data_IF_103073049683
#
_entry.id   IF_103073049683
#
_cell.length_a   1.000
_cell.length_b   1.000
_cell.length_c   1.000
_cell.angle_alpha   90.00
_cell.angle_beta   90.00
_cell.angle_gamma   90.00
#
_symmetry.space_group_name_H-M   'P 1'
#
loop_
_entity.id
_entity.type
_entity.pdbx_description
1 polymer ?
#
# COMPACT_ATOMS: atom_id res chain seq x y z
N UNK A 1 -0.11 0.15 1.60
CA UNK A 1 -1.30 0.40 2.34
C UNK A 1 -2.16 -1.17 1.97
N UNK A 2 -3.04 -2.24 2.41
CA UNK A 2 -2.80 -3.35 2.06
C UNK A 2 -4.13 -3.76 2.99
N UNK A 3 -5.35 -4.30 2.37
CA UNK A 3 -6.16 -5.27 3.38
C UNK A 3 -5.37 -6.43 4.18
N UNK A 4 -4.35 -6.81 3.42
CA UNK A 4 -3.57 -7.80 4.05
C UNK A 4 -2.24 -7.44 4.14
N UNK A 5 -2.09 -6.94 5.86
CA UNK A 5 -0.52 -6.07 5.62
C UNK A 5 0.47 -7.91 6.10
N UNK A 6 0.14 -8.92 6.60
CA UNK A 6 1.22 -9.96 6.74
C UNK A 6 1.33 -10.93 5.62
N UNK A 7 0.78 -10.50 4.38
CA UNK A 7 1.44 -11.15 2.94
C UNK A 7 3.04 -10.39 2.72
N UNK A 8 3.12 -9.10 3.08
CA UNK A 8 4.76 -8.90 3.32
C UNK A 8 5.74 -9.28 4.01
N UNK A 9 5.26 -10.80 5.27
CA UNK A 9 6.30 -11.33 5.56
C UNK A 9 6.80 -11.91 4.26
N UNK A 10 6.30 -12.64 3.67
CA UNK A 10 7.25 -13.24 2.26
C UNK A 10 8.65 -12.56 1.62
N UNK A 11 8.49 -10.84 2.17
CA UNK A 11 9.52 -10.18 1.50
C UNK A 11 10.07 -9.51 2.86
N UNK A 12 9.63 -9.32 3.81
CA UNK A 12 10.39 -8.98 5.15
C UNK A 12 11.20 -10.05 5.77
N UNK A 13 10.63 -11.08 5.73
CA UNK A 13 11.28 -11.98 6.76
C UNK A 13 12.17 -13.20 6.14
N UNK A 14 12.11 -13.60 5.02
CA UNK A 14 12.88 -14.56 4.03
C UNK A 14 14.13 -13.67 3.09
N UNK A 15 14.72 -14.17 2.31
CA UNK A 15 15.66 -14.14 1.17
C UNK A 15 16.42 -12.57 1.32
N UNK A 16 16.72 -12.63 0.05
CA UNK A 16 17.78 -11.06 0.04
C UNK A 16 17.29 -9.77 0.53
N UNK A 17 15.89 -9.92 0.46
CA UNK A 17 15.03 -8.57 1.08
C UNK A 17 14.68 -8.24 2.60
N UNK A 18 14.50 -9.67 3.00
CA UNK A 18 14.83 -10.18 4.41
C UNK A 18 16.02 -9.40 5.18
N UNK A 19 17.00 -10.14 4.71
CA UNK A 19 18.10 -9.28 5.51
C UNK A 19 18.27 -8.15 5.21
N UNK A 20 17.86 -7.35 4.21
CA UNK A 20 17.78 -5.68 4.19
C UNK A 20 17.31 -5.23 4.93
N UNK A 21 15.99 -5.75 5.09
CA UNK A 21 15.22 -5.51 6.37
C UNK A 21 16.11 -5.65 7.82
N UNK A 22 16.28 -6.73 8.08
CA UNK A 22 17.19 -6.60 9.30
C UNK A 22 18.41 -6.15 9.37
N UNK A 23 19.06 -5.66 8.67
CA UNK A 23 20.46 -4.80 8.28
C UNK A 23 19.97 -3.04 8.92
N UNK A 24 18.54 -2.95 8.58
CA UNK A 24 18.09 -1.60 8.00
C UNK A 24 18.33 -0.96 6.68
N UNK A 25 18.84 -1.56 5.54
CA UNK A 25 18.93 -0.81 4.74
C UNK A 25 17.59 -0.64 4.06
N UNK A 26 16.48 -1.55 4.15
CA UNK A 26 15.26 -1.82 3.51
C UNK A 26 13.87 -1.46 4.63
N UNK A 27 13.40 -0.02 4.58
CA UNK A 27 11.96 -0.31 5.66
C UNK A 27 10.80 -0.54 5.32
N UNK A 28 9.93 -1.53 5.42
CA UNK A 28 8.69 -1.53 4.81
C UNK A 28 7.88 -1.41 6.63
N UNK A 29 6.69 -0.52 6.52
CA UNK A 29 5.99 -0.52 7.42
C UNK A 29 4.24 -0.17 6.49
N UNK A 30 3.55 -1.17 6.98
CA UNK A 30 1.86 -1.43 6.88
C UNK A 30 0.60 -0.44 7.17
N UNK A 31 -0.14 -0.40 6.93
CA UNK A 31 -1.38 0.90 7.56
C UNK A 31 -2.47 -0.54 6.35
N UNK A 32 -3.13 -1.69 7.46
CA UNK A 32 -5.15 -1.72 7.22
C UNK A 32 -5.99 -0.87 6.84
N UNK A 33 -6.66 -0.23 5.94
CA UNK A 33 -7.93 0.27 6.14
C UNK A 33 -8.87 -0.30 6.66
N UNK A 34 -8.90 -1.45 7.47
CA UNK A 34 -9.39 -2.00 8.11
C UNK A 34 -9.40 -1.65 9.60
N UNK A 35 -8.26 -0.98 10.41
CA UNK A 35 -8.03 -0.22 11.24
C UNK A 35 -8.38 1.15 11.37
N UNK A 36 -8.48 1.90 10.21
CA UNK A 36 -9.43 3.03 10.13
C UNK A 36 -11.13 2.93 9.94
N UNK A 37 -11.64 2.08 9.58
CA UNK A 37 -13.23 1.47 10.09
C UNK A 37 -13.52 2.12 11.25
N UNK A 38 -15.39 2.33 11.06
CA UNK A 38 -16.07 3.26 12.28
C UNK A 38 -17.09 2.43 12.81
N UNK A 39 -17.78 1.36 12.16
CA UNK A 39 -18.45 0.29 12.07
C UNK A 39 -18.03 -0.88 12.86
N UNK A 40 -18.88 -1.80 13.34
CA UNK A 40 -18.81 -2.65 14.13
C UNK A 40 -18.24 -3.99 13.35
N UNK A 41 -18.40 -3.94 12.26
CA UNK A 41 -18.43 -5.05 11.07
C UNK A 41 -16.88 -4.94 10.37
N UNK A 42 -16.30 -3.96 10.62
CA UNK A 42 -15.32 -2.94 10.27
C UNK A 42 -14.77 -3.32 8.29
N UNK A 43 -16.05 -2.79 8.20
CA UNK A 43 -16.29 -2.92 6.86
C UNK A 43 -15.65 -1.83 5.80
N UNK A 44 -14.75 -2.43 4.80
CA UNK A 44 -14.07 -2.24 3.90
C UNK A 44 -14.11 -1.87 1.74
N UNK A 45 -15.78 -2.30 2.30
CA UNK A 45 -16.01 -2.22 0.49
C UNK A 45 -17.53 -1.19 0.35
N UNK A 46 -17.14 -0.95 -0.78
CA UNK A 46 -18.77 -0.14 -0.94
C UNK A 46 -19.17 -0.56 -2.36
N UNK A 47 -20.46 -0.05 -2.61
CA UNK A 47 -20.80 -0.39 -3.94
C UNK A 47 -21.06 0.87 -5.04
N UNK A 48 -20.47 0.01 -6.06
CA UNK A 48 -20.50 1.33 -7.11
C UNK A 48 -21.65 2.09 -7.48
N UNK A 49 -21.57 3.14 -7.71
CA UNK A 49 -22.35 3.96 -8.35
C UNK A 49 -22.34 3.67 -9.62
N UNK A 50 -23.88 3.76 -10.21
CA UNK A 50 -24.36 3.23 -11.28
C UNK A 50 -24.96 1.55 -11.21
N UNK A 51 -24.51 0.70 -10.18
CA UNK A 51 -24.62 -0.51 -9.99
C UNK A 51 -23.22 -1.64 -10.69
N UNK A 52 -24.10 -2.40 -11.07
CA UNK A 52 -23.12 -3.85 -11.71
C UNK A 52 -22.56 -4.72 -10.44
N UNK A 53 -21.99 -5.65 -11.32
CA UNK A 53 -21.48 -6.75 -10.27
C UNK A 53 -20.49 -6.59 -9.87
N UNK A 54 -19.95 -6.58 -8.52
CA UNK A 54 -18.62 -6.39 -7.76
C UNK A 54 -18.36 -5.30 -6.50
N UNK A 55 -17.36 -5.30 -6.02
CA UNK A 55 -17.37 -3.69 -5.04
C UNK A 55 -15.87 -3.07 -5.00
N UNK A 56 -16.04 -2.07 -5.03
CA UNK A 56 -14.82 -1.13 -4.73
C UNK A 56 -14.45 -1.03 -3.05
N UNK A 57 -13.22 -1.05 -3.30
CA UNK A 57 -12.48 -0.14 -1.32
C UNK A 57 -13.45 0.91 -1.10
N UNK A 58 -14.10 0.69 0.28
CA UNK A 58 -14.40 2.00 0.81
C UNK A 58 -14.07 3.16 0.88
N UNK A 59 -14.28 4.12 0.44
CA UNK A 59 -13.41 5.49 0.08
C UNK A 59 -12.59 5.95 1.61
N UNK A 60 -13.48 5.92 3.38
CA UNK A 60 -13.20 6.53 3.80
C UNK A 60 -11.87 5.81 4.79
N UNK A 61 -12.08 4.30 5.34
CA UNK A 61 -11.13 3.63 5.58
C UNK A 61 -10.00 3.61 4.59
N UNK A 62 -10.12 3.56 3.38
CA UNK A 62 -8.96 3.67 2.30
C UNK A 62 -7.89 5.09 2.43
N UNK A 63 -8.89 5.85 2.27
CA UNK A 63 -8.00 7.61 2.78
C UNK A 63 -7.22 7.86 3.61
N UNK A 64 -7.62 7.28 4.96
CA UNK A 64 -7.55 7.76 5.96
C UNK A 64 -6.07 6.90 6.39
N UNK A 65 -6.36 5.40 5.85
CA UNK A 65 -5.36 4.85 5.92
C UNK A 65 -3.94 5.32 5.32
N UNK A 66 -4.04 5.88 3.71
CA UNK A 66 -3.38 6.70 2.97
C UNK A 66 -2.89 8.27 3.62
N UNK A 67 -3.75 8.87 4.18
CA UNK A 67 -3.18 9.77 5.18
C UNK A 67 -2.09 9.60 6.08
N UNK A 68 -2.58 8.50 6.70
CA UNK A 68 -1.77 8.00 7.85
C UNK A 68 -0.22 7.38 7.39
N UNK A 69 -0.33 6.79 6.63
CA UNK A 69 0.87 6.64 5.51
C UNK A 69 1.56 8.08 5.16
N UNK A 70 1.27 8.59 5.04
CA UNK A 70 1.73 9.99 3.98
C UNK A 70 2.38 10.75 5.54
N UNK A 71 1.65 10.86 6.61
CA UNK A 71 2.24 11.32 7.50
C UNK A 71 2.93 10.68 8.38
N UNK A 72 3.59 9.24 8.74
CA UNK A 72 4.50 9.10 9.05
C UNK A 72 5.75 9.04 7.91
N UNK A 73 5.47 9.24 6.30
CA UNK A 73 6.95 8.92 5.98
C UNK A 73 6.94 10.20 5.46
N UNK A 74 6.10 11.67 5.65
CA UNK A 74 7.03 12.77 6.26
C UNK A 74 6.64 13.71 4.40
N UNK A 75 7.86 14.75 3.91
CA UNK A 75 7.83 14.96 2.66
C UNK A 75 8.16 14.61 1.66
N UNK A 76 7.93 14.19 0.84
CA UNK A 76 8.76 13.75 -0.88
C UNK A 76 8.64 12.38 -1.10
N UNK A 77 7.54 11.68 -0.43
CA UNK A 77 7.02 10.52 -0.76
C UNK A 77 6.08 10.24 -2.00
N UNK A 78 6.67 9.46 -2.85
CA UNK A 78 5.87 9.14 -3.88
C UNK A 78 4.79 8.10 -3.90
N UNK A 79 3.47 8.77 -3.98
CA UNK A 79 2.31 7.35 -3.79
C UNK A 79 1.66 7.10 -5.32
N UNK A 80 1.86 5.37 -5.48
CA UNK A 80 2.18 4.94 -6.06
C UNK A 80 0.76 3.92 -5.85
N UNK A 81 -0.31 3.73 -7.13
CA UNK A 81 -1.62 2.91 -6.70
C UNK A 81 -1.23 1.76 -8.23
N UNK A 82 -1.05 0.03 -7.96
CA UNK A 82 -0.44 -0.93 -8.50
C UNK A 82 -2.51 -0.85 -9.04
N UNK A 83 -2.31 -0.87 -10.44
CA UNK A 83 -3.99 -1.57 -11.24
C UNK A 83 -3.29 -1.89 -12.37
N UNK A 84 -3.77 -3.01 -12.94
CA UNK A 84 -3.85 -3.03 -14.70
C UNK A 84 -3.72 -2.01 -15.39
N UNK A 85 -4.00 -0.97 -15.34
CA UNK A 85 -4.43 -0.06 -15.83
C UNK A 85 -3.45 0.76 -16.07
N UNK A 86 -2.31 1.07 -15.08
CA UNK A 86 -1.08 2.49 -14.45
C UNK A 86 0.12 1.47 -16.19
N UNK A 87 1.03 2.33 -15.84
CA UNK A 87 2.31 2.29 -16.65
C UNK A 87 2.91 0.76 -16.53
N UNK A 88 2.85 -0.17 -17.77
CA UNK A 88 3.41 -1.62 -17.09
C UNK A 88 5.00 -1.55 -17.05
N UNK A 89 5.58 -1.88 -16.05
CA UNK A 89 6.55 -1.92 -15.04
C UNK A 89 7.45 -2.62 -16.36
N UNK A 90 8.67 -1.95 -16.54
CA UNK A 90 9.83 -3.04 -17.10
C UNK A 90 11.43 -2.39 -16.19
N UNK A 91 12.32 -2.82 -16.62
CA UNK A 91 13.47 -2.12 -16.06
C UNK A 91 14.02 -1.03 -15.88
N UNK A 92 14.06 -0.38 -16.83
CA UNK A 92 14.09 1.27 -16.52
C UNK A 92 13.25 1.72 -15.83
N UNK A 93 11.59 1.28 -15.68
CA UNK A 93 10.75 2.00 -14.78
C UNK A 93 11.63 1.05 -13.01
N UNK A 94 11.96 0.28 -13.17
CA UNK A 94 12.31 -0.24 -11.77
C UNK A 94 13.49 0.84 -11.42
N UNK A 95 14.61 1.03 -12.07
CA UNK A 95 15.35 1.90 -12.09
C UNK A 95 15.17 3.56 -11.84
N UNK A 96 14.38 4.55 -12.40
CA UNK A 96 13.54 5.16 -12.27
C UNK A 96 12.80 5.52 -10.76
N UNK A 97 12.33 4.28 -10.38
CA UNK A 97 11.56 4.07 -9.52
C UNK A 97 13.00 3.94 -7.95
N UNK A 98 13.57 3.49 -7.87
CA UNK A 98 14.48 3.22 -7.14
C UNK A 98 15.14 4.47 -6.77
N UNK A 99 15.13 5.27 -7.51
CA UNK A 99 15.85 6.76 -7.06
C UNK A 99 15.08 7.68 -6.03
N UNK A 100 14.10 7.06 -5.77
CA UNK A 100 12.83 7.76 -4.35
C UNK A 100 13.13 7.10 -3.15
N UNK A 101 13.29 7.81 -2.40
CA UNK A 101 13.91 7.56 -0.96
C UNK A 101 12.49 7.00 -0.26
N UNK A 102 11.96 7.32 -0.70
CA UNK A 102 10.86 7.05 0.37
C UNK A 102 9.21 6.44 -1.08
N UNK A 103 8.78 5.48 -0.81
CA UNK A 103 7.43 5.27 -1.77
C UNK A 103 6.52 4.54 -0.99
N UNK A 104 5.35 5.15 -1.18
CA UNK A 104 3.81 4.37 -0.77
C UNK A 104 2.88 3.50 -1.73
N UNK A 105 3.05 2.57 -1.43
CA UNK A 105 2.12 1.76 -2.46
C UNK A 105 1.07 1.09 -1.50
#
# INVERSE_FOLDING_TARGET
ISLFPEMFRAITDYGVTGRAVKNGLLSIQSWSPRDFTHDRHRTVDDRPYGGGPGMLMMVQPLRDAIHAAKAAAGEGAKVIYLSPQGRKLDQAGVSELATNQKLIL
#
